data_IF_205904259753
#
_entry.id   IF_205904259753
#
_cell.length_a   1.000
_cell.length_b   1.000
_cell.length_c   1.000
_cell.angle_alpha   90.00
_cell.angle_beta   90.00
_cell.angle_gamma   90.00
#
_symmetry.space_group_name_H-M   'P 1'
#
loop_
_entity.id
_entity.type
_entity.pdbx_description
1 polymer ?
#
# COMPACT_ATOMS: atom_id res chain seq x y z
N UNK A 1 -60.53 -6.24 28.94
CA UNK A 1 -60.27 -6.96 27.89
C UNK A 1 -59.41 -5.99 26.85
N UNK A 2 -59.65 -5.21 26.32
CA UNK A 2 -58.37 -4.93 25.16
C UNK A 2 -57.12 -4.32 24.98
N UNK A 3 -56.89 -4.18 26.44
CA UNK A 3 -55.28 -3.84 27.33
C UNK A 3 -55.11 -5.37 27.42
N UNK A 4 -55.69 -6.44 27.89
CA UNK A 4 -55.22 -7.74 28.05
C UNK A 4 -54.76 -8.23 27.09
N UNK A 5 -55.38 -7.86 25.81
CA UNK A 5 -54.72 -8.06 24.04
C UNK A 5 -53.72 -7.48 23.69
N UNK A 6 -53.80 -6.90 24.03
CA UNK A 6 -52.12 -5.68 23.35
C UNK A 6 -51.10 -5.90 24.30
N UNK A 7 -50.86 -6.08 25.53
CA UNK A 7 -50.33 -7.35 26.29
C UNK A 7 -49.52 -8.43 25.89
N UNK A 8 -50.57 -9.24 25.14
CA UNK A 8 -50.40 -10.68 24.60
C UNK A 8 -49.58 -10.41 23.31
N UNK A 9 -49.99 -9.52 22.05
CA UNK A 9 -49.64 -9.19 21.50
C UNK A 9 -48.00 -8.66 21.26
N UNK A 10 -47.60 -7.88 22.53
CA UNK A 10 -46.20 -7.16 23.04
C UNK A 10 -45.19 -8.67 23.37
N UNK A 11 -45.68 -9.31 24.20
CA UNK A 11 -45.14 -10.74 24.26
C UNK A 11 -44.93 -11.27 23.03
N UNK A 12 -45.27 -11.47 22.50
CA UNK A 12 -45.23 -12.42 21.29
C UNK A 12 -44.21 -11.76 19.97
N UNK A 13 -43.90 -10.41 20.58
CA UNK A 13 -42.85 -9.79 19.53
C UNK A 13 -41.54 -10.00 20.21
N UNK A 14 -40.94 -10.53 21.82
CA UNK A 14 -40.28 -10.35 22.50
C UNK A 14 -39.41 -11.75 22.21
N UNK A 15 -40.21 -12.49 21.38
CA UNK A 15 -39.11 -14.28 21.09
C UNK A 15 -38.33 -14.66 20.02
N UNK A 16 -37.95 -13.00 19.38
CA UNK A 16 -37.51 -13.29 18.16
C UNK A 16 -35.91 -12.03 18.49
N UNK A 17 -35.35 -11.99 19.50
CA UNK A 17 -33.58 -11.23 19.43
C UNK A 17 -33.14 -12.47 19.62
N UNK A 18 -32.76 -13.25 18.09
CA UNK A 18 -31.82 -14.44 18.08
C UNK A 18 -30.48 -13.22 18.12
N UNK A 19 -29.30 -13.26 19.11
CA UNK A 19 -28.20 -13.02 20.14
C UNK A 19 -27.08 -13.10 18.24
N UNK A 20 -27.15 -12.50 17.28
CA UNK A 20 -26.17 -12.26 16.44
C UNK A 20 -24.67 -12.62 17.21
N UNK A 21 -24.15 -13.77 16.87
CA UNK A 21 -22.92 -14.49 17.00
C UNK A 21 -21.97 -13.20 16.86
N UNK A 22 -21.30 -12.13 16.82
CA UNK A 22 -20.35 -11.62 16.44
C UNK A 22 -18.25 -12.09 16.75
N UNK A 23 -18.54 -12.43 16.12
CA UNK A 23 -16.51 -12.65 16.17
C UNK A 23 -15.97 -11.25 16.11
N UNK A 24 -15.16 -10.65 17.26
CA UNK A 24 -14.08 -10.23 16.18
C UNK A 24 -12.71 -10.78 16.31
N UNK A 25 -12.22 -10.48 15.10
CA UNK A 25 -11.06 -11.08 14.37
C UNK A 25 -9.91 -10.31 14.50
N UNK A 26 -8.91 -10.44 15.55
CA UNK A 26 -7.36 -9.84 15.05
C UNK A 26 -6.89 -9.98 13.98
N UNK A 27 -6.95 -9.55 12.79
CA UNK A 27 -6.79 -10.16 11.48
C UNK A 27 -5.05 -9.56 11.57
N UNK A 28 -4.14 -8.68 12.05
CA UNK A 28 -2.81 -8.76 11.78
C UNK A 28 -1.94 -10.02 12.86
N UNK A 29 -2.70 -10.29 13.88
CA UNK A 29 -2.22 -11.75 14.30
C UNK A 29 -2.42 -12.97 13.62
N UNK A 30 -3.20 -13.06 12.91
CA UNK A 30 -3.50 -14.21 11.92
C UNK A 30 -2.47 -14.37 10.85
N UNK A 31 -2.61 -12.76 10.05
CA UNK A 31 -1.55 -12.40 8.67
C UNK A 31 -0.52 -12.90 9.31
N UNK A 32 0.46 -12.60 10.43
CA UNK A 32 1.89 -12.69 10.64
C UNK A 32 2.09 -14.03 10.81
N UNK A 33 1.40 -15.02 11.00
CA UNK A 33 1.30 -16.74 11.02
C UNK A 33 1.29 -17.36 10.00
N UNK A 34 0.78 -16.26 8.82
CA UNK A 34 0.99 -17.05 7.93
C UNK A 34 2.63 -16.80 6.70
N UNK A 35 3.33 -17.56 6.48
CA UNK A 35 4.26 -17.80 5.85
C UNK A 35 4.50 -17.11 4.62
N UNK A 36 3.35 -16.97 4.02
CA UNK A 36 3.25 -16.26 2.66
C UNK A 36 3.04 -14.70 2.98
N UNK A 37 2.10 -14.55 3.99
CA UNK A 37 2.37 -13.03 4.22
C UNK A 37 4.08 -12.62 4.63
N UNK A 38 4.40 -13.26 5.25
CA UNK A 38 5.62 -12.54 5.90
C UNK A 38 7.05 -12.32 4.41
N UNK A 39 6.54 -13.88 3.62
CA UNK A 39 7.17 -14.14 2.35
C UNK A 39 7.29 -12.30 1.53
N UNK A 40 5.58 -11.91 1.58
CA UNK A 40 5.26 -11.02 0.60
C UNK A 40 5.59 -9.93 1.18
N UNK A 41 6.04 -9.51 2.46
CA UNK A 41 6.28 -8.81 3.66
C UNK A 41 8.23 -8.52 2.71
N UNK A 42 8.34 -9.25 3.17
CA UNK A 42 10.15 -9.42 2.63
C UNK A 42 10.42 -9.06 1.24
N UNK A 43 9.50 -9.60 0.47
CA UNK A 43 9.31 -9.26 -1.31
C UNK A 43 9.45 -7.49 -0.94
N UNK A 44 8.41 -6.99 -0.71
CA UNK A 44 8.16 -6.01 -0.56
C UNK A 44 9.30 -4.95 -0.64
N UNK A 45 9.88 -5.22 0.75
CA UNK A 45 10.90 -4.62 1.51
C UNK A 45 12.33 -4.59 0.65
N UNK A 46 12.62 -5.44 -0.22
CA UNK A 46 13.53 -5.59 -0.73
C UNK A 46 13.53 -4.63 -1.94
N UNK A 47 11.98 -4.75 -2.47
CA UNK A 47 12.18 -4.09 -3.89
C UNK A 47 12.06 -2.35 -3.67
N UNK A 48 11.68 -2.14 -2.58
CA UNK A 48 11.80 -0.85 -1.72
C UNK A 48 13.15 -0.31 -1.48
N UNK A 49 13.93 -1.34 -1.30
CA UNK A 49 15.44 -0.76 -0.71
C UNK A 49 16.19 -1.29 -2.29
N UNK A 50 15.65 -1.98 -3.43
CA UNK A 50 16.71 -1.38 -4.56
C UNK A 50 15.99 -0.33 -5.32
N UNK A 51 14.89 0.27 -5.09
CA UNK A 51 14.30 1.34 -5.89
C UNK A 51 14.73 2.52 -5.24
N UNK A 52 15.33 2.47 -3.44
CA UNK A 52 15.44 3.71 -2.91
C UNK A 52 17.23 3.67 -3.21
N UNK A 53 17.96 2.61 -3.77
CA UNK A 53 19.30 2.46 -4.14
C UNK A 53 19.80 3.09 -5.69
N UNK A 54 18.71 2.59 -6.15
CA UNK A 54 18.48 3.45 -8.06
C UNK A 54 18.09 4.85 -7.67
N UNK A 55 17.59 5.35 -7.04
CA UNK A 55 17.04 6.84 -7.44
C UNK A 55 18.14 7.24 -6.34
N UNK A 56 18.57 6.89 -5.25
CA UNK A 56 19.99 7.77 -4.83
C UNK A 56 21.24 7.44 -6.05
N UNK A 57 21.88 6.75 -6.68
CA UNK A 57 22.28 6.48 -7.76
C UNK A 57 22.19 7.72 -8.36
N UNK A 58 20.96 8.25 -9.01
CA UNK A 58 20.66 8.82 -9.78
C UNK A 58 20.57 10.50 -9.65
N UNK A 59 20.27 10.59 -7.92
CA UNK A 59 20.96 11.60 -7.26
C UNK A 59 21.99 11.85 -7.07
N UNK A 60 22.65 11.41 -6.67
CA UNK A 60 24.24 11.19 -6.73
C UNK A 60 24.94 12.03 -7.83
N UNK A 61 24.58 11.23 -9.05
CA UNK A 61 24.89 11.46 -10.57
C UNK A 61 24.32 13.11 -10.89
N UNK A 62 23.09 13.45 -10.34
CA UNK A 62 22.71 14.81 -10.51
C UNK A 62 23.63 15.97 -9.94
N UNK A 63 23.93 15.52 -8.65
CA UNK A 63 24.50 16.28 -8.00
C UNK A 63 25.97 16.45 -8.44
N UNK A 64 26.47 15.28 -9.12
CA UNK A 64 27.98 15.51 -9.59
C UNK A 64 28.04 16.18 -10.78
N UNK A 65 26.79 15.91 -11.56
CA UNK A 65 26.95 17.59 -13.13
C UNK A 65 26.78 18.34 -12.79
N UNK A 66 25.81 19.02 -11.09
CA UNK A 66 25.83 20.23 -10.91
C UNK A 66 27.05 20.60 -10.19
N UNK A 67 27.72 20.09 -9.66
CA UNK A 67 29.41 20.33 -8.79
C UNK A 67 30.23 20.84 -9.91
N UNK A 68 30.19 20.03 -10.77
CA UNK A 68 30.98 19.89 -12.69
C UNK A 68 30.72 21.48 -13.06
N UNK A 69 29.55 21.50 -13.29
CA UNK A 69 29.03 22.95 -13.77
C UNK A 69 29.60 23.91 -12.92
N UNK A 70 29.28 24.15 -12.15
CA UNK A 70 29.95 24.88 -10.89
C UNK A 70 31.40 25.28 -11.15
N UNK A 71 32.48 24.04 -10.88
CA UNK A 71 33.74 24.40 -11.29
C UNK A 71 34.03 24.55 -12.94
N UNK A 72 33.23 24.33 -13.58
CA UNK A 72 33.92 24.98 -15.06
C UNK A 72 33.22 26.24 -15.62
N UNK A 73 32.11 26.38 -15.10
CA UNK A 73 31.36 27.66 -14.82
C UNK A 73 32.09 29.54 -15.86
N UNK A 74 33.06 29.47 -15.03
CA UNK A 74 33.65 30.03 -15.12
C UNK A 74 34.45 30.43 -16.23
N UNK A 75 35.15 28.84 -17.24
CA UNK A 75 35.53 28.70 -18.65
C UNK A 75 34.65 29.02 -19.89
N UNK A 76 33.35 28.35 -19.38
CA UNK A 76 32.37 28.06 -20.32
C UNK A 76 32.31 29.29 -21.19
N UNK A 77 31.47 29.77 -22.43
CA UNK A 77 30.86 30.24 -23.31
C UNK A 77 29.46 30.43 -22.66
N UNK A 78 28.81 31.46 -22.90
CA UNK A 78 27.47 31.47 -22.34
C UNK A 78 26.51 30.38 -23.30
N UNK A 79 26.71 30.45 -24.52
CA UNK A 79 25.92 28.47 -24.83
C UNK A 79 26.20 27.53 -24.53
N UNK A 80 27.43 27.20 -24.04
CA UNK A 80 27.66 25.82 -23.24
C UNK A 80 26.61 25.68 -22.02
N UNK A 81 27.03 27.40 -21.46
CA UNK A 81 26.66 27.08 -20.09
C UNK A 81 24.85 26.51 -20.00
N UNK A 82 23.97 27.44 -21.20
CA UNK A 82 22.90 27.31 -20.98
C UNK A 82 22.88 25.26 -21.91
N UNK A 83 23.45 25.18 -22.64
CA UNK A 83 23.47 23.80 -22.89
C UNK A 83 23.81 22.72 -21.61
N UNK A 84 24.38 23.17 -20.63
CA UNK A 84 24.60 22.16 -19.45
C UNK A 84 23.45 22.64 -18.42
N UNK A 85 23.05 23.60 -18.40
CA UNK A 85 22.15 24.09 -17.42
C UNK A 85 20.36 23.12 -18.26
N UNK A 86 20.59 23.33 -19.22
CA UNK A 86 19.86 22.33 -20.16
C UNK A 86 19.25 21.02 -19.73
N UNK A 87 20.85 20.31 -19.52
CA UNK A 87 21.13 18.42 -19.55
C UNK A 87 21.19 18.49 -18.12
N UNK A 88 21.43 19.51 -17.29
CA UNK A 88 20.69 19.46 -15.95
C UNK A 88 19.39 19.55 -15.46
N UNK A 89 18.66 20.08 -16.00
CA UNK A 89 17.17 20.47 -15.87
C UNK A 89 16.72 18.95 -16.68
N UNK A 90 16.96 18.67 -17.80
CA UNK A 90 16.06 17.54 -18.38
C UNK A 90 17.02 16.17 -17.27
N UNK A 91 17.89 15.92 -16.38
CA UNK A 91 18.30 15.02 -15.88
C UNK A 91 17.70 14.87 -14.65
N UNK A 92 17.30 16.15 -14.10
CA UNK A 92 16.47 16.32 -12.61
C UNK A 92 15.09 15.73 -13.01
N UNK A 93 14.38 15.98 -14.19
CA UNK A 93 12.75 15.87 -14.73
C UNK A 93 13.32 14.56 -15.03
N UNK A 94 13.72 13.49 -15.35
CA UNK A 94 14.10 12.20 -15.38
C UNK A 94 14.04 11.83 -14.10
N UNK A 95 14.55 12.32 -13.63
CA UNK A 95 15.28 11.43 -11.67
C UNK A 95 13.72 11.36 -10.95
N UNK A 96 13.30 12.91 -10.89
CA UNK A 96 11.67 13.15 -10.63
C UNK A 96 10.92 11.77 -11.15
N UNK A 97 10.79 11.98 -12.52
CA UNK A 97 9.46 11.35 -13.03
C UNK A 97 10.20 9.34 -12.63
N UNK A 98 11.05 8.89 -12.40
CA UNK A 98 12.02 7.86 -12.17
C UNK A 98 11.05 7.92 -10.65
N UNK A 99 10.96 8.42 -9.59
CA UNK A 99 10.91 8.48 -8.28
C UNK A 99 9.72 8.41 -8.14
N UNK A 100 8.38 8.89 -9.36
CA UNK A 100 7.23 8.50 -9.14
C UNK A 100 6.59 6.96 -9.99
N UNK A 101 7.59 6.96 -11.33
CA UNK A 101 7.76 4.88 -11.24
C UNK A 101 7.42 4.49 -10.40
N UNK A 102 8.71 4.76 -9.57
CA UNK A 102 8.61 3.56 -8.36
C UNK A 102 7.59 3.84 -7.43
N UNK A 103 7.59 4.77 -6.48
CA UNK A 103 6.80 5.53 -5.58
C UNK A 103 5.83 6.17 -5.43
N UNK A 104 5.31 6.13 -6.52
CA UNK A 104 4.04 7.41 -7.09
C UNK A 104 3.05 6.54 -6.63
N UNK A 105 1.76 7.02 -6.53
CA UNK A 105 0.68 6.86 -5.96
C UNK A 105 0.32 4.85 -6.58
N UNK A 106 0.20 5.22 -7.60
CA UNK A 106 -0.02 4.43 -8.80
C UNK A 106 1.52 3.46 -9.66
N UNK A 107 2.60 3.66 -8.67
CA UNK A 107 3.77 3.25 -8.53
C UNK A 107 4.17 1.74 -9.18
N UNK A 108 5.35 1.46 -9.51
CA UNK A 108 5.24 0.21 -9.44
C UNK A 108 5.52 -0.74 -8.07
N UNK A 109 6.20 -0.10 -7.14
CA UNK A 109 5.99 -0.80 -5.69
C UNK A 109 4.57 -0.99 -5.22
N UNK A 110 3.59 -0.13 -5.50
CA UNK A 110 2.86 -0.21 -4.75
C UNK A 110 1.88 -1.18 -5.36
N UNK A 111 1.67 -0.92 -6.96
CA UNK A 111 1.49 -2.31 -7.88
C UNK A 111 1.63 -3.51 -7.61
N UNK A 112 2.72 -4.12 -6.87
CA UNK A 112 3.30 -5.28 -6.97
C UNK A 112 3.09 -5.79 -5.27
N UNK A 113 2.73 -3.95 -4.34
CA UNK A 113 2.33 -4.15 -3.17
C UNK A 113 0.97 -5.20 -3.20
N UNK A 114 0.11 -4.56 -4.20
CA UNK A 114 -1.34 -5.13 -3.99
C UNK A 114 -1.67 -6.55 -4.74
N UNK A 115 -0.58 -6.50 -6.13
CA UNK A 115 -0.47 -8.21 -6.28
C UNK A 115 0.01 -9.37 -5.33
N UNK A 116 0.97 -9.50 -4.33
CA UNK A 116 1.25 -9.64 -3.40
C UNK A 116 0.02 -9.99 -2.32
N UNK A 117 -0.13 -9.21 -1.90
CA UNK A 117 -1.16 -8.78 -0.78
C UNK A 117 -2.69 -9.11 -1.06
N UNK A 118 -3.02 -8.95 -1.98
CA UNK A 118 -4.35 -9.63 -2.10
C UNK A 118 -4.66 -10.94 -2.39
N UNK A 119 -3.82 -11.89 -2.71
CA UNK A 119 -4.53 -13.24 -2.67
C UNK A 119 -4.57 -13.72 -1.55
N UNK A 120 -3.47 -13.40 -0.67
CA UNK A 120 -3.56 -13.47 0.97
C UNK A 120 -4.55 -13.24 1.75
N UNK A 121 -5.10 -11.81 1.39
CA UNK A 121 -5.94 -11.51 1.89
C UNK A 121 -7.66 -11.66 1.66
N UNK A 122 -7.80 -12.50 0.53
CA UNK A 122 -8.77 -13.14 -0.41
C UNK A 122 -9.13 -14.34 0.27
N UNK A 123 -8.09 -15.78 0.24
CA UNK A 123 -8.03 -16.57 1.22
C UNK A 123 -8.10 -16.46 2.63
N UNK A 124 -7.63 -15.64 3.21
CA UNK A 124 -8.35 -15.53 4.64
C UNK A 124 -9.64 -14.45 4.92
N UNK A 125 -9.62 -13.57 3.93
CA UNK A 125 -11.35 -13.56 4.09
C UNK A 125 -12.30 -14.95 4.11
N UNK A 126 -12.12 -15.79 2.94
CA UNK A 126 -12.73 -16.95 2.52
C UNK A 126 -12.65 -17.98 3.99
N UNK A 127 -11.37 -18.01 4.27
CA UNK A 127 -10.93 -18.97 5.62
C UNK A 127 -12.36 -18.35 6.54
N UNK A 128 -12.24 -17.11 6.72
CA UNK A 128 -13.27 -16.49 8.41
C UNK A 128 -14.49 -17.05 7.74
N UNK A 129 -14.86 -16.96 6.10
CA UNK A 129 -16.56 -16.82 5.98
C UNK A 129 -16.52 -18.82 6.33
N UNK A 130 -15.66 -19.06 5.88
CA UNK A 130 -16.08 -20.89 6.45
C UNK A 130 -15.86 -20.76 8.07
N UNK A 131 -15.46 -20.47 8.81
CA UNK A 131 -15.07 -20.40 10.00
C UNK A 131 -16.48 -19.81 10.47
N UNK A 132 -17.37 -18.83 9.89
CA UNK A 132 -18.75 -17.89 10.63
C UNK A 132 -19.42 -19.16 10.26
N UNK A 133 -19.61 -19.37 8.72
CA UNK A 133 -20.74 -20.11 8.56
C UNK A 133 -20.73 -21.37 9.44
N UNK A 134 -19.63 -22.22 9.59
CA UNK A 134 -19.63 -23.45 10.45
C UNK A 134 -20.41 -23.06 11.25
N UNK A 135 -19.85 -22.00 12.34
CA UNK A 135 -20.41 -22.14 13.68
C UNK A 135 -22.00 -20.96 13.94
N UNK A 136 -22.08 -20.83 12.56
CA UNK A 136 -23.26 -20.01 12.34
C UNK A 136 -23.05 -18.49 13.18
N UNK A 137 -21.90 -17.53 12.85
CA UNK A 137 -21.59 -16.51 13.35
C UNK A 137 -22.43 -15.69 11.98
N UNK A 138 -22.85 -14.37 12.01
CA UNK A 138 -23.23 -13.76 10.94
C UNK A 138 -21.98 -12.40 10.71
N UNK A 139 -21.56 -12.71 9.47
CA UNK A 139 -20.61 -11.87 9.05
C UNK A 139 -21.14 -10.13 8.53
#
# INVERSE_FOLDING_TARGET
MKKMFLLLIMSMVAGSLFAQKYAIIHSQNILSALPEYTSAQEQVARLQEQYQQKLQTEYDALEGMFQQYQKQKATLTAQQRLTYEQEILDREKEVKQLQEQYFGQEGTLAKTTEVLFKPIQERMQDTVREIAERYGYSM
#
